data_IF_592905413254
#
_entry.id   IF_592905413254
#
_cell.length_a   1.000
_cell.length_b   1.000
_cell.length_c   1.000
_cell.angle_alpha   90.00
_cell.angle_beta   90.00
_cell.angle_gamma   90.00
#
_symmetry.space_group_name_H-M   'P 1'
#
loop_
_entity.id
_entity.type
_entity.pdbx_description
1 polymer ?
#
# COMPACT_ATOMS: atom_id res chain seq x y z
N UNK A 1 21.25 -28.31 3.34
CA UNK A 1 20.52 -27.40 2.52
C UNK A 1 19.99 -26.33 3.31
N UNK A 2 19.57 -25.00 2.96
CA UNK A 2 19.77 -23.29 2.77
C UNK A 2 18.93 -23.40 4.18
N UNK A 3 17.69 -23.89 4.39
CA UNK A 3 17.03 -23.92 5.63
C UNK A 3 18.18 -24.68 6.15
N UNK A 4 18.33 -26.16 6.65
CA UNK A 4 19.87 -25.84 7.77
C UNK A 4 20.57 -24.97 7.85
N UNK A 5 21.12 -24.17 6.80
CA UNK A 5 21.80 -23.15 7.11
C UNK A 5 21.53 -21.99 8.31
N UNK A 6 20.19 -21.69 7.85
CA UNK A 6 19.46 -20.91 8.77
C UNK A 6 18.95 -20.91 10.00
N UNK A 7 18.14 -22.19 10.22
CA UNK A 7 17.87 -22.88 11.13
C UNK A 7 19.06 -22.84 12.39
N UNK A 8 19.99 -23.87 11.67
CA UNK A 8 21.03 -25.04 12.59
C UNK A 8 22.40 -23.49 12.72
N UNK A 9 22.67 -22.59 12.05
CA UNK A 9 23.60 -22.03 11.94
C UNK A 9 23.38 -20.13 12.25
N UNK A 10 22.66 -19.83 11.27
CA UNK A 10 22.96 -18.20 10.99
C UNK A 10 21.86 -17.74 12.42
N UNK A 11 20.67 -18.63 12.45
CA UNK A 11 19.83 -18.41 13.83
C UNK A 11 20.75 -18.28 15.19
N UNK A 12 21.85 -19.09 14.96
CA UNK A 12 22.33 -19.38 16.74
C UNK A 12 23.02 -18.23 16.45
N UNK A 13 23.04 -17.17 15.88
CA UNK A 13 24.27 -15.95 16.18
C UNK A 13 23.39 -15.08 16.54
N UNK A 14 22.15 -15.39 16.82
CA UNK A 14 21.69 -14.12 17.88
C UNK A 14 21.69 -14.22 19.38
N UNK A 15 22.17 -13.35 20.04
CA UNK A 15 22.73 -13.62 21.33
C UNK A 15 23.92 -13.65 21.85
N UNK A 16 24.78 -13.52 20.66
CA UNK A 16 26.40 -14.21 21.01
C UNK A 16 26.45 -12.36 20.68
N UNK A 17 28.22 -12.58 21.34
CA UNK A 17 28.93 -11.28 21.45
C UNK A 17 29.44 -11.56 19.64
N UNK A 18 29.58 -9.70 19.72
CA UNK A 18 30.59 -9.73 18.37
C UNK A 18 31.75 -10.24 17.87
N UNK A 19 32.64 -10.24 19.18
CA UNK A 19 33.40 -11.80 18.62
C UNK A 19 33.61 -12.53 18.27
N UNK A 20 32.54 -13.85 18.53
CA UNK A 20 32.14 -14.65 18.32
C UNK A 20 31.40 -14.75 17.46
N UNK A 21 30.32 -13.90 17.21
CA UNK A 21 29.52 -14.03 15.59
C UNK A 21 30.61 -13.87 14.45
N UNK A 22 32.19 -12.96 14.69
CA UNK A 22 32.94 -12.99 13.84
C UNK A 22 33.70 -14.27 13.71
N UNK A 23 34.17 -14.62 14.88
CA UNK A 23 34.90 -15.96 14.51
C UNK A 23 33.84 -16.91 13.64
N UNK A 24 32.54 -17.46 14.19
CA UNK A 24 31.68 -17.94 13.24
C UNK A 24 32.07 -17.87 11.58
N UNK A 25 31.73 -16.45 11.69
CA UNK A 25 31.42 -16.23 10.27
C UNK A 25 32.48 -16.85 9.41
N UNK A 26 33.88 -15.67 9.86
CA UNK A 26 35.15 -16.10 9.67
C UNK A 26 35.60 -17.70 9.01
N UNK A 27 35.33 -18.61 9.86
CA UNK A 27 35.12 -19.97 9.96
C UNK A 27 34.73 -20.45 8.88
N UNK A 28 33.15 -19.68 8.43
CA UNK A 28 32.31 -20.15 7.44
C UNK A 28 33.12 -20.04 5.88
N UNK A 29 32.91 -18.46 5.86
CA UNK A 29 33.83 -18.14 5.07
C UNK A 29 35.04 -18.80 4.25
N UNK A 30 35.93 -19.81 5.29
CA UNK A 30 37.24 -20.38 4.96
C UNK A 30 36.69 -21.86 4.51
N UNK A 31 35.26 -21.73 4.81
CA UNK A 31 35.48 -23.87 4.15
C UNK A 31 34.07 -23.08 3.03
N UNK A 32 33.67 -22.20 2.58
CA UNK A 32 32.65 -22.17 1.58
C UNK A 32 33.40 -21.33 0.25
N UNK A 33 32.85 -21.81 -1.25
CA UNK A 33 33.10 -21.20 -2.15
C UNK A 33 32.75 -19.39 -2.17
N UNK A 34 33.39 -19.27 -2.96
CA UNK A 34 32.95 -17.45 -3.28
C UNK A 34 31.62 -17.35 -3.32
N UNK A 35 30.68 -17.85 -4.55
CA UNK A 35 29.70 -17.67 -4.64
C UNK A 35 28.58 -17.99 -3.22
N UNK A 36 28.55 -19.15 -2.61
CA UNK A 36 28.47 -19.92 -1.49
C UNK A 36 28.62 -19.00 0.03
N UNK A 37 29.56 -18.05 -0.18
CA UNK A 37 30.65 -17.16 0.68
C UNK A 37 29.51 -15.30 0.30
N UNK A 38 29.36 -15.30 -1.06
CA UNK A 38 28.44 -14.13 -1.58
C UNK A 38 26.82 -14.41 -1.13
N UNK A 39 26.52 -15.43 -1.07
CA UNK A 39 24.99 -16.59 -0.68
C UNK A 39 24.61 -15.72 0.56
N UNK A 40 25.82 -16.19 1.43
CA UNK A 40 25.78 -16.33 3.31
C UNK A 40 25.88 -14.86 3.24
N UNK A 41 26.90 -13.60 2.88
CA UNK A 41 26.54 -12.34 3.49
C UNK A 41 25.47 -12.13 2.82
N UNK A 42 24.31 -12.23 2.32
CA UNK A 42 23.02 -11.69 1.62
C UNK A 42 21.98 -11.93 2.75
N UNK A 43 22.62 -13.53 3.06
CA UNK A 43 21.48 -14.14 4.45
C UNK A 43 21.84 -13.35 5.57
N UNK A 44 23.14 -13.25 6.05
CA UNK A 44 23.54 -12.31 7.75
C UNK A 44 23.54 -10.90 7.41
N UNK A 45 22.83 -10.39 6.42
CA UNK A 45 22.70 -8.76 5.94
C UNK A 45 21.27 -8.40 5.98
N UNK A 46 20.52 -9.69 5.89
CA UNK A 46 19.10 -9.55 5.35
C UNK A 46 19.20 -9.40 3.46
N UNK A 47 19.85 -8.55 2.82
CA UNK A 47 19.97 -8.65 1.35
C UNK A 47 19.54 -9.04 0.81
N UNK A 48 18.76 -10.29 0.65
CA UNK A 48 18.10 -11.04 -0.11
C UNK A 48 17.46 -10.90 -1.42
N UNK A 49 17.68 -9.53 -1.79
CA UNK A 49 16.53 -8.55 -2.46
C UNK A 49 17.31 -9.56 -4.20
N UNK A 50 16.40 -10.68 -4.68
CA UNK A 50 16.83 -11.31 -6.16
C UNK A 50 15.87 -10.60 -6.80
N UNK A 51 15.61 -9.16 -6.88
CA UNK A 51 14.66 -8.50 -8.19
C UNK A 51 13.12 -9.19 -8.43
N UNK A 52 13.42 -10.58 -7.93
CA UNK A 52 11.99 -11.15 -8.22
C UNK A 52 10.29 -10.40 -7.43
N UNK A 53 9.36 -10.43 -8.22
CA UNK A 53 8.48 -9.72 -7.42
C UNK A 53 7.39 -11.14 -7.07
N UNK A 54 6.16 -10.44 -6.21
CA UNK A 54 5.30 -11.86 -5.86
C UNK A 54 4.82 -12.11 -7.21
N UNK A 55 4.77 -11.10 -8.03
CA UNK A 55 3.64 -11.04 -9.43
C UNK A 55 4.54 -12.32 -10.22
N UNK A 56 5.18 -12.08 -10.10
CA UNK A 56 6.43 -13.11 -11.18
C UNK A 56 6.85 -14.49 -10.52
N UNK A 57 6.45 -14.24 -9.08
CA UNK A 57 6.64 -15.88 -8.30
C UNK A 57 5.65 -17.00 -8.67
N UNK A 58 4.00 -15.87 -8.80
CA UNK A 58 3.08 -16.27 -8.73
C UNK A 58 2.56 -16.81 -10.75
N UNK A 59 3.12 -16.03 -11.09
CA UNK A 59 3.42 -16.20 -12.79
C UNK A 59 3.77 -17.87 -13.15
N UNK A 60 5.03 -17.56 -12.25
CA UNK A 60 6.03 -19.04 -12.42
C UNK A 60 5.18 -19.81 -12.05
N UNK A 61 4.82 -19.81 -11.03
CA UNK A 61 3.94 -20.94 -9.94
C UNK A 61 2.61 -21.88 -10.56
N UNK A 62 2.12 -20.47 -11.35
CA UNK A 62 0.84 -20.88 -12.23
C UNK A 62 0.81 -21.72 -13.48
N UNK A 63 2.24 -21.18 -14.27
CA UNK A 63 2.67 -22.18 -15.46
C UNK A 63 3.02 -23.32 -15.54
N UNK A 64 3.77 -23.42 -13.72
CA UNK A 64 4.21 -25.34 -13.71
C UNK A 64 2.89 -25.85 -13.09
N UNK A 65 2.14 -25.57 -11.91
CA UNK A 65 1.05 -25.96 -11.25
C UNK A 65 -0.44 -26.06 -12.66
N UNK A 66 -0.61 -25.31 -13.46
CA UNK A 66 -1.67 -25.11 -14.14
C UNK A 66 -2.68 -24.48 -13.32
N UNK A 67 -2.92 -24.36 -12.39
CA UNK A 67 -3.29 -23.45 -11.18
C UNK A 67 -3.61 -21.50 -11.46
N UNK A 68 -4.95 -20.58 -12.02
CA UNK A 68 -4.62 -19.81 -12.57
C UNK A 68 -3.62 -18.39 -11.67
N UNK A 69 -3.44 -17.74 -12.14
CA UNK A 69 -2.76 -16.54 -10.96
C UNK A 69 -3.51 -16.03 -10.42
N UNK A 70 -4.70 -15.94 -10.62
CA UNK A 70 -6.15 -15.13 -9.67
C UNK A 70 -5.90 -15.62 -8.53
N UNK A 71 -6.24 -17.44 -8.61
CA UNK A 71 -6.31 -18.08 -7.69
C UNK A 71 -5.05 -18.40 -6.56
N UNK A 72 -3.95 -18.45 -7.37
CA UNK A 72 -2.54 -18.65 -6.24
C UNK A 72 -2.50 -17.05 -5.66
N UNK A 73 -2.74 -15.79 -6.84
CA UNK A 73 -2.74 -14.47 -5.93
C UNK A 73 -3.23 -14.67 -4.13
N UNK A 74 -4.52 -15.36 -4.48
CA UNK A 74 -5.48 -15.51 -2.83
C UNK A 74 -4.74 -16.06 -1.99
N UNK A 75 -4.51 -17.38 -2.84
CA UNK A 75 -3.81 -18.28 -1.75
C UNK A 75 -2.38 -17.82 -0.93
N UNK A 76 -1.57 -17.07 -1.35
CA UNK A 76 -0.36 -16.07 -1.26
C UNK A 76 -1.16 -14.97 -0.45
N UNK A 77 -2.20 -14.70 -0.36
CA UNK A 77 -2.45 -13.36 0.75
C UNK A 77 -2.72 -13.84 2.66
N UNK A 78 -2.05 -12.98 2.87
CA UNK A 78 -2.25 -12.62 3.93
C UNK A 78 -0.72 -13.84 4.88
N UNK A 79 -1.04 -14.46 5.87
CA UNK A 79 0.33 -14.81 6.62
C UNK A 79 0.31 -16.36 5.82
N UNK A 80 1.36 -16.08 5.07
CA UNK A 80 1.62 -17.35 4.66
C UNK A 80 3.16 -17.66 5.27
N UNK A 81 2.97 -18.99 6.17
CA UNK A 81 4.28 -19.74 6.50
C UNK A 81 4.92 -20.31 5.90
N UNK A 82 6.07 -20.30 5.65
CA UNK A 82 6.88 -21.30 4.45
C UNK A 82 7.30 -22.51 5.24
N UNK A 83 6.39 -23.66 4.94
CA UNK A 83 6.85 -24.82 5.36
C UNK A 83 6.29 -25.84 4.21
N UNK A 84 7.23 -26.86 4.42
CA UNK A 84 6.55 -27.42 2.79
C UNK A 84 4.95 -28.67 3.14
N UNK A 85 4.37 -28.05 4.17
CA UNK A 85 3.40 -29.03 4.14
C UNK A 85 2.60 -27.47 4.00
N UNK A 86 2.77 -26.58 3.85
CA UNK A 86 2.10 -25.13 3.19
C UNK A 86 1.92 -24.96 1.67
N UNK A 87 3.64 -25.30 0.97
CA UNK A 87 3.80 -25.42 0.11
C UNK A 87 2.86 -26.49 -1.14
N UNK A 88 2.66 -27.63 -0.72
CA UNK A 88 2.30 -28.44 -0.86
C UNK A 88 0.41 -27.98 -1.02
N UNK A 89 0.21 -27.77 -0.01
CA UNK A 89 -1.37 -27.24 0.26
C UNK A 89 -1.46 -25.83 -1.10
N UNK A 90 -0.50 -25.12 -1.01
CA UNK A 90 -0.51 -23.72 -2.09
C UNK A 90 -0.46 -24.51 -3.76
N UNK A 91 0.01 -25.70 -3.98
CA UNK A 91 -0.50 -26.67 -5.44
C UNK A 91 -1.37 -27.63 -5.16
N UNK A 92 -2.21 -27.63 -4.39
CA UNK A 92 -2.97 -28.60 -4.82
C UNK A 92 -4.03 -28.31 -5.63
N UNK A 93 -4.70 -29.40 -5.95
CA UNK A 93 -6.33 -28.95 -6.54
C UNK A 93 -7.34 -28.90 -5.32
N UNK A 94 -8.18 -27.85 -5.14
CA UNK A 94 -8.97 -27.71 -3.95
C UNK A 94 -7.88 -27.08 -3.20
N UNK A 95 -6.89 -26.85 -2.60
CA UNK A 95 -5.73 -26.90 -1.53
C UNK A 95 -6.60 -25.93 -1.01
N UNK A 96 -7.46 -25.06 -1.12
CA UNK A 96 -7.92 -23.80 -0.22
C UNK A 96 -9.01 -23.92 0.38
N UNK A 97 -8.52 -24.67 2.06
CA UNK A 97 -9.93 -24.05 3.05
C UNK A 97 -9.10 -22.46 2.74
N UNK A 98 -10.20 -22.11 3.26
CA UNK A 98 -10.56 -20.31 3.23
C UNK A 98 -9.98 -20.01 4.77
N UNK A 99 -8.68 -19.93 4.86
CA UNK A 99 -8.48 -19.18 5.80
C UNK A 99 -8.97 -18.01 6.34
N UNK A 100 -9.77 -18.19 8.01
CA UNK A 100 -10.81 -16.98 8.31
C UNK A 100 -10.24 -15.57 8.00
N UNK A 101 -9.03 -15.75 8.21
CA UNK A 101 -8.36 -13.98 7.80
C UNK A 101 -8.71 -13.59 6.57
N UNK A 102 -8.01 -14.84 5.81
CA UNK A 102 -7.69 -14.54 4.28
C UNK A 102 -8.33 -13.36 3.59
N UNK A 103 -7.92 -12.21 2.91
CA UNK A 103 -8.60 -11.20 2.37
C UNK A 103 -8.51 -11.36 0.91
N UNK A 104 -9.71 -10.72 0.27
CA UNK A 104 -9.53 -11.17 -1.33
C UNK A 104 -8.51 -10.03 -2.10
N UNK A 105 -7.62 -10.56 -3.52
CA UNK A 105 -6.76 -9.57 -4.23
C UNK A 105 -7.63 -8.19 -4.60
N UNK A 106 -6.62 -6.93 -4.16
CA UNK A 106 -7.66 -5.53 -4.56
C UNK A 106 -7.51 -5.68 -5.42
N UNK A 107 -8.87 -5.21 -6.31
CA UNK A 107 -9.28 -4.35 -7.60
C UNK A 107 -8.89 -3.13 -7.38
N UNK A 108 -7.52 -3.12 -8.63
CA UNK A 108 -6.99 -1.81 -8.84
C UNK A 108 -7.59 -0.24 -9.92
N UNK A 109 -8.03 0.49 -9.66
CA UNK A 109 -8.60 1.41 -10.27
C UNK A 109 -6.95 1.92 -11.35
N UNK A 110 -7.61 2.23 -12.84
CA UNK A 110 -6.34 2.87 -13.57
C UNK A 110 -6.32 4.29 -13.61
N UNK A 111 -5.39 5.45 -13.54
CA UNK A 111 -5.87 6.52 -14.20
C UNK A 111 -6.58 6.87 -14.94
N UNK A 112 -7.67 8.11 -15.11
CA UNK A 112 -7.93 8.08 -16.03
C UNK A 112 -7.73 8.94 -17.41
N UNK A 113 -7.37 8.72 -18.24
CA UNK A 113 -6.70 9.26 -19.41
C UNK A 113 -7.53 9.77 -20.70
N UNK A 114 -7.25 10.37 -21.69
CA UNK A 114 -7.22 11.01 -22.24
C UNK A 114 -8.66 9.89 -23.17
N UNK A 115 -8.00 9.01 -24.16
CA UNK A 115 -8.78 7.89 -24.91
C UNK A 115 -9.89 7.57 -24.14
N UNK A 116 -9.34 7.10 -22.46
CA UNK A 116 -11.03 7.05 -21.94
C UNK A 116 -12.01 7.37 -21.85
N UNK A 117 -11.86 8.76 -22.09
CA UNK A 117 -13.65 9.59 -22.44
C UNK A 117 -14.38 9.32 -23.70
N UNK A 118 -13.67 8.92 -24.57
CA UNK A 118 -14.77 8.56 -25.74
C UNK A 118 -15.46 7.46 -25.01
N UNK A 119 -15.41 6.38 -24.46
CA UNK A 119 -15.84 4.98 -24.06
C UNK A 119 -16.82 4.99 -22.98
N UNK A 120 -16.56 6.09 -22.18
CA UNK A 120 -17.03 6.46 -20.76
C UNK A 120 -19.02 6.58 -21.16
N UNK A 121 -19.72 6.21 -20.22
CA UNK A 121 -20.99 6.41 -20.53
C UNK A 121 -21.35 6.65 -18.70
N UNK A 122 -21.98 7.87 -18.56
CA UNK A 122 -22.23 8.49 -17.13
C UNK A 122 -23.66 7.72 -16.86
N UNK A 123 -24.28 7.32 -17.73
CA UNK A 123 -25.67 6.64 -16.72
C UNK A 123 -25.26 5.17 -16.23
N UNK A 124 -23.76 4.39 -17.11
CA UNK A 124 -23.63 3.78 -16.69
C UNK A 124 -22.28 3.18 -15.69
N UNK A 125 -22.21 4.82 -15.07
CA UNK A 125 -20.94 5.01 -13.74
C UNK A 125 -21.59 5.27 -12.36
N UNK A 126 -20.82 4.58 -11.73
CA UNK A 126 -21.18 4.96 -10.42
C UNK A 126 -19.83 5.95 -9.62
N UNK A 127 -19.98 6.79 -9.16
CA UNK A 127 -18.98 8.04 -8.66
C UNK A 127 -19.36 8.24 -8.12
N UNK A 128 -17.61 7.95 -7.08
CA UNK A 128 -17.60 8.13 -5.66
C UNK A 128 -16.61 9.26 -5.54
N UNK A 129 -16.38 9.87 -3.84
CA UNK A 129 -15.22 10.83 -3.63
C UNK A 129 -13.93 9.29 -3.77
N UNK A 130 -12.84 10.03 -4.24
CA UNK A 130 -11.58 8.98 -4.01
C UNK A 130 -10.84 9.74 -2.35
N UNK A 131 -11.02 9.06 -1.42
CA UNK A 131 -10.55 9.57 -0.23
C UNK A 131 -9.25 8.98 0.16
N UNK A 132 -8.72 10.06 0.74
CA UNK A 132 -7.88 10.24 1.28
C UNK A 132 -7.57 9.30 2.54
N UNK A 133 -7.70 7.94 2.55
CA UNK A 133 -7.44 7.18 3.44
C UNK A 133 -6.35 5.96 3.62
N UNK A 134 -6.54 4.83 4.40
CA UNK A 134 -6.01 3.76 3.97
C UNK A 134 -7.26 2.71 3.31
N UNK A 135 -6.98 2.34 2.12
CA UNK A 135 -7.98 1.13 1.20
C UNK A 135 -7.66 -0.13 2.70
N UNK A 136 -8.46 -0.78 3.10
CA UNK A 136 -8.52 -1.47 3.99
C UNK A 136 -9.73 -2.69 3.56
N UNK A 137 -9.58 -4.26 3.51
CA UNK A 137 -10.82 -5.14 3.70
C UNK A 137 -10.89 -5.16 4.82
N UNK A 138 -11.64 -5.34 5.27
CA UNK A 138 -12.93 -5.72 6.61
C UNK A 138 -13.18 -6.79 6.58
N UNK A 139 -12.73 -8.17 6.87
CA UNK A 139 -13.47 -9.33 7.05
C UNK A 139 -13.96 -10.00 8.59
N UNK A 140 -15.53 -10.00 8.18
CA UNK A 140 -15.97 -10.83 9.53
C UNK A 140 -16.14 -12.33 9.77
N UNK A 141 -15.57 -13.28 9.95
CA UNK A 141 -15.65 -14.80 9.90
C UNK A 141 -15.45 -15.83 10.86
N UNK A 142 -16.13 -16.85 11.03
CA UNK A 142 -16.06 -17.35 11.92
C UNK A 142 -15.82 -17.18 13.52
N UNK A 143 -16.80 -15.69 13.98
CA UNK A 143 -16.68 -14.93 15.01
C UNK A 143 -15.44 -13.78 15.36
N UNK A 144 -14.67 -13.59 14.13
CA UNK A 144 -13.52 -13.07 14.30
C UNK A 144 -13.67 -12.07 13.41
N UNK A 145 -12.96 -10.54 13.56
CA UNK A 145 -12.65 -9.55 12.98
C UNK A 145 -11.40 -9.28 12.51
N UNK A 146 -11.16 -9.05 11.10
CA UNK A 146 -10.04 -8.54 10.79
C UNK A 146 -9.64 -7.47 9.39
N UNK A 147 -9.16 -6.57 10.13
CA UNK A 147 -8.64 -5.69 8.97
C UNK A 147 -7.20 -5.92 8.15
N UNK A 148 -7.17 -5.99 6.56
CA UNK A 148 -6.23 -6.06 6.29
C UNK A 148 -5.83 -4.71 4.80
N UNK A 149 -4.89 -4.06 5.27
CA UNK A 149 -4.69 -3.25 4.14
C UNK A 149 -4.29 -3.61 2.94
N UNK A 150 -4.06 -2.47 1.79
CA UNK A 150 -4.09 -2.59 0.79
C UNK A 150 -2.35 -3.07 0.44
N UNK A 151 -1.35 -3.07 1.36
CA UNK A 151 -0.30 -3.33 1.61
C UNK A 151 -0.11 -4.78 1.83
N UNK A 152 -1.19 -5.64 2.35
CA UNK A 152 -1.63 -6.68 2.71
C UNK A 152 -1.05 -7.11 4.24
N UNK A 153 -1.17 -5.54 4.86
CA UNK A 153 -0.78 -5.46 6.59
C UNK A 153 -1.76 -5.89 7.29
N UNK A 154 -1.66 -6.77 8.59
CA UNK A 154 -3.05 -7.18 9.42
C UNK A 154 -2.66 -5.72 10.04
N UNK A 155 -3.22 -5.08 10.28
CA UNK A 155 -4.10 -4.25 10.98
C UNK A 155 -5.22 -3.85 12.07
N UNK A 156 -5.66 -4.51 12.28
CA UNK A 156 -7.02 -5.15 13.23
C UNK A 156 -6.79 -4.66 14.63
N UNK A 157 -5.65 -4.32 15.11
CA UNK A 157 -5.08 -4.38 16.44
C UNK A 157 -4.98 -2.51 16.21
N UNK A 158 -5.07 -1.92 15.67
CA UNK A 158 -4.55 -0.38 15.20
C UNK A 158 -6.09 0.34 15.43
N UNK A 159 -7.18 -0.56 15.13
CA UNK A 159 -8.75 -0.15 15.00
C UNK A 159 -9.79 -0.96 15.62
N UNK A 160 -9.54 -0.51 17.01
CA UNK A 160 -10.35 -1.52 17.99
C UNK A 160 -11.92 -1.01 17.85
N UNK A 161 -12.21 -0.02 17.45
CA UNK A 161 -13.22 0.60 17.53
C UNK A 161 -13.78 -0.12 16.40
N UNK A 162 -13.52 0.19 15.24
CA UNK A 162 -13.96 -1.09 14.17
C UNK A 162 -13.95 -1.97 14.24
N UNK A 163 -13.40 -2.59 15.13
CA UNK A 163 -13.81 -3.99 15.45
C UNK A 163 -14.85 -4.29 16.19
N UNK A 164 -14.98 -3.57 17.02
CA UNK A 164 -16.12 -4.08 17.76
C UNK A 164 -17.51 -3.72 16.28
N UNK A 165 -17.72 -2.50 15.87
CA UNK A 165 -18.40 -2.49 15.66
C UNK A 165 -18.63 -3.05 14.29
N UNK A 166 -17.47 -4.21 13.47
CA UNK A 166 -17.89 -5.35 12.80
C UNK A 166 -18.28 -6.07 13.15
N UNK A 167 -18.42 -6.41 14.60
CA UNK A 167 -19.40 -7.74 15.24
C UNK A 167 -20.53 -7.34 14.95
N UNK A 168 -20.96 -6.56 14.89
CA UNK A 168 -22.75 -6.28 14.36
C UNK A 168 -23.08 -6.99 13.44
N UNK A 169 -21.87 -7.09 12.10
CA UNK A 169 -22.32 -7.24 11.02
C UNK A 169 -22.93 -8.95 11.05
N UNK A 170 -23.12 -9.73 9.79
CA UNK A 170 -23.85 -10.78 9.80
C UNK A 170 -22.27 -11.80 9.77
N UNK A 171 -22.27 -12.96 9.71
CA UNK A 171 -21.41 -13.56 9.60
C UNK A 171 -21.10 -13.91 8.19
N UNK A 172 -19.61 -13.90 7.57
CA UNK A 172 -19.35 -14.11 6.48
C UNK A 172 -19.46 -13.07 5.49
N UNK A 173 -19.30 -11.66 5.94
CA UNK A 173 -18.64 -10.21 5.44
C UNK A 173 -17.68 -9.86 5.86
N UNK A 174 -17.56 -9.79 3.86
CA UNK A 174 -16.38 -8.96 3.05
C UNK A 174 -16.54 -7.51 2.70
N UNK A 175 -16.17 -6.71 3.28
CA UNK A 175 -16.16 -5.28 2.76
C UNK A 175 -15.15 -4.18 2.74
N UNK A 176 -14.91 -3.59 0.97
CA UNK A 176 -13.95 -3.06 0.68
C UNK A 176 -14.13 -1.75 0.64
N UNK A 177 -13.57 -0.61 1.54
CA UNK A 177 -13.42 0.36 2.41
C UNK A 177 -12.12 1.06 2.37
N UNK A 178 -12.28 2.54 2.93
CA UNK A 178 -11.09 3.49 3.10
C UNK A 178 -11.66 3.80 4.63
N UNK A 179 -10.64 3.02 5.47
CA UNK A 179 -10.38 4.00 7.03
C UNK A 179 -9.94 5.41 6.99
N UNK A 180 -10.54 6.15 7.48
CA UNK A 180 -10.44 7.50 7.66
C UNK A 180 -11.07 7.93 9.46
N UNK A 181 -10.03 8.34 9.82
CA UNK A 181 -10.24 9.85 11.01
C UNK A 181 -11.68 10.54 10.53
N UNK A 182 -12.39 10.63 11.33
CA UNK A 182 -13.47 11.19 11.35
C UNK A 182 -13.88 11.78 12.42
N UNK A 183 -14.47 13.16 12.40
CA UNK A 183 -15.10 14.21 13.52
C UNK A 183 -16.08 15.09 12.60
N UNK A 184 -17.29 14.56 13.77
CA UNK A 184 -18.68 14.56 13.27
C UNK A 184 -19.45 14.43 11.74
N UNK A 185 -18.82 15.16 10.86
CA UNK A 185 -19.72 14.51 10.15
C UNK A 185 -18.07 15.01 8.44
N UNK A 186 -17.22 15.20 8.62
CA UNK A 186 -16.24 15.71 7.96
C UNK A 186 -15.30 14.35 8.37
N UNK A 187 -14.41 13.93 6.81
CA UNK A 187 -12.90 13.34 6.90
C UNK A 187 -12.16 14.55 7.94
N UNK A 188 -10.59 14.03 8.96
CA UNK A 188 -9.49 14.91 9.36
C UNK A 188 -8.53 14.59 8.32
N UNK A 189 -7.74 15.57 8.31
CA UNK A 189 -6.84 15.19 7.44
C UNK A 189 -5.71 13.99 7.71
N UNK A 190 -5.49 13.45 6.66
CA UNK A 190 -4.55 12.12 6.62
C UNK A 190 -3.49 11.65 8.03
N UNK A 191 -2.75 13.05 7.87
CA UNK A 191 -2.04 13.10 9.36
C UNK A 191 -2.53 12.71 10.77
N UNK A 192 -3.52 12.80 10.79
CA UNK A 192 -4.35 12.02 12.05
C UNK A 192 -4.32 10.68 11.96
N UNK A 193 -4.73 10.16 10.54
CA UNK A 193 -4.70 8.50 10.49
C UNK A 193 -3.53 8.10 10.86
N UNK A 194 -2.15 8.77 10.11
CA UNK A 194 -0.89 8.51 10.01
C UNK A 194 -0.58 8.35 11.71
N UNK A 195 -0.47 8.81 13.08
CA UNK A 195 -1.00 8.71 14.29
C UNK A 195 -0.89 7.44 14.70
N UNK A 196 -1.93 6.48 14.21
CA UNK A 196 -2.96 5.36 14.58
C UNK A 196 -1.57 3.90 13.86
N UNK A 197 -1.27 4.00 13.05
CA UNK A 197 -0.22 3.56 11.87
C UNK A 197 0.83 3.19 12.73
N UNK A 198 1.17 1.66 12.63
CA UNK A 198 2.60 0.70 13.00
C UNK A 198 2.05 0.48 15.02
N UNK A 199 1.34 1.11 15.44
CA UNK A 199 0.70 0.89 17.07
C UNK A 199 0.54 -0.38 17.33
N UNK A 200 1.51 -1.44 18.37
CA UNK A 200 0.77 -2.39 18.71
C UNK A 200 -0.32 -2.26 19.84
N UNK A 201 -0.77 -0.93 20.16
CA UNK A 201 -1.87 -0.72 21.23
C UNK A 201 -2.19 0.71 21.17
N UNK A 202 -3.42 0.99 20.87
CA UNK A 202 -3.79 2.35 20.81
C UNK A 202 -4.62 2.65 22.32
N UNK A 203 -4.32 4.07 22.92
CA UNK A 203 -5.07 4.03 24.27
C UNK A 203 -6.00 4.73 23.88
N UNK A 204 -6.86 4.89 24.92
CA UNK A 204 -8.76 5.42 25.07
C UNK A 204 -7.91 6.76 24.55
N UNK A 205 -7.43 7.87 24.86
CA UNK A 205 -6.71 9.39 24.72
C UNK A 205 -6.75 9.44 23.21
N UNK A 206 -5.90 8.24 22.36
CA UNK A 206 -5.70 8.30 21.05
C UNK A 206 -6.92 7.82 20.24
N UNK A 207 -8.32 7.34 20.76
CA UNK A 207 -9.53 6.84 20.26
C UNK A 207 -10.44 8.18 20.23
N UNK A 208 -10.17 8.52 21.46
CA UNK A 208 -11.10 9.80 21.23
C UNK A 208 -10.42 10.76 20.87
N UNK A 209 -9.72 11.27 20.21
CA UNK A 209 -8.72 12.04 19.93
C UNK A 209 -8.24 12.06 18.22
N UNK A 210 -8.44 10.80 17.80
CA UNK A 210 -8.72 10.25 16.77
C UNK A 210 -9.38 9.49 16.21
N UNK A 211 -10.45 9.62 15.93
CA UNK A 211 -11.60 8.39 15.83
C UNK A 211 -11.69 8.14 14.46
N UNK A 212 -11.98 6.78 14.38
CA UNK A 212 -11.94 6.27 13.04
C UNK A 212 -13.34 5.58 12.86
N UNK A 213 -13.42 6.08 11.60
CA UNK A 213 -14.62 4.98 10.54
C UNK A 213 -14.21 4.21 9.71
N UNK A 214 -14.81 2.86 9.38
CA UNK A 214 -14.98 2.35 7.57
C UNK A 214 -15.52 2.82 6.88
N UNK A 215 -15.34 3.96 6.10
CA UNK A 215 -16.10 3.87 4.46
C UNK A 215 -15.93 3.42 3.69
N UNK A 216 -17.07 2.48 3.35
CA UNK A 216 -17.37 1.42 2.71
C UNK A 216 -17.59 1.59 1.44
N UNK A 217 -17.49 0.71 0.33
CA UNK A 217 -17.94 1.27 -0.97
C UNK A 217 -17.83 0.30 -2.25
N UNK A 218 -17.82 -1.20 -1.47
CA UNK A 218 -18.10 -2.20 -2.09
C UNK A 218 -17.66 -3.74 -1.08
N UNK A 219 -18.77 -4.21 -1.61
CA UNK A 219 -19.07 -5.54 -0.30
C UNK A 219 -18.85 -7.00 -1.37
N UNK A 220 -18.26 -7.77 -0.90
CA UNK A 220 -17.13 -8.90 -1.81
C UNK A 220 -18.13 -9.92 -1.07
N UNK A 221 -17.93 -10.27 0.17
CA UNK A 221 -18.87 -12.02 0.66
C UNK A 221 -20.40 -11.10 1.53
N UNK A 222 -20.82 -12.02 1.29
CA UNK A 222 -22.22 -11.80 2.23
C UNK A 222 -22.56 -12.75 2.64
N UNK A 223 -23.44 -13.20 4.02
CA UNK A 223 -23.66 -14.44 4.91
C UNK A 223 -22.59 -15.77 4.25
N UNK A 224 -21.29 -15.58 3.79
CA UNK A 224 -20.42 -16.69 3.45
C UNK A 224 -20.65 -16.99 1.74
N UNK A 225 -21.51 -15.84 1.23
CA UNK A 225 -21.10 -16.03 -0.77
C UNK A 225 -20.54 -15.01 -1.02
N UNK A 226 -19.67 -16.09 -1.78
CA UNK A 226 -18.96 -14.62 -2.58
C UNK A 226 -19.39 -13.90 -3.50
N UNK A 227 -19.69 -12.54 -3.40
CA UNK A 227 -19.98 -11.45 -4.41
C UNK A 227 -19.41 -11.12 -5.74
N UNK A 228 -18.08 -11.02 -5.57
CA UNK A 228 -16.87 -11.30 -6.48
C UNK A 228 -17.49 -10.92 -7.96
N UNK A 229 -18.58 -11.89 -8.43
CA UNK A 229 -18.56 -12.37 -10.09
C UNK A 229 -19.61 -11.51 -9.72
N UNK A 230 -20.57 -10.72 -8.91
CA UNK A 230 -21.67 -9.93 -8.84
C UNK A 230 -21.23 -8.58 -9.96
N UNK A 231 -22.03 -7.69 -10.39
CA UNK A 231 -21.99 -6.69 -10.64
C UNK A 231 -21.92 -5.98 -9.53
N UNK A 232 -21.21 -4.64 -9.94
CA UNK A 232 -20.95 -3.91 -7.95
C UNK A 232 -22.36 -3.00 -8.34
N UNK A 233 -23.26 -3.28 -9.01
CA UNK A 233 -24.72 -2.57 -8.38
C UNK A 233 -25.11 -3.76 -7.61
N UNK A 234 -25.05 -5.23 -8.12
CA UNK A 234 -25.95 -5.90 -7.07
C UNK A 234 -24.63 -5.48 -5.69
N UNK A 235 -23.82 -5.67 -5.68
CA UNK A 235 -23.04 -5.65 -4.73
C UNK A 235 -22.99 -4.36 -3.77
N UNK A 236 -23.20 -3.01 -4.31
CA UNK A 236 -23.66 -1.95 -3.73
C UNK A 236 -25.00 -1.93 -3.48
N UNK A 237 -26.08 -2.55 -3.40
CA UNK A 237 -27.28 -3.01 -3.05
C UNK A 237 -27.26 -4.04 -1.91
N UNK A 238 -26.48 -4.67 -1.86
CA UNK A 238 -25.73 -5.74 -0.76
C UNK A 238 -25.66 -5.09 0.28
N UNK A 239 -24.84 -4.26 0.06
CA UNK A 239 -23.66 -3.14 1.33
C UNK A 239 -24.58 -2.36 1.38
N UNK A 240 -25.55 -1.68 1.03
CA UNK A 240 -25.71 -0.09 1.46
C UNK A 240 -27.39 -1.19 2.52
N UNK A 241 -27.87 -2.19 2.33
CA UNK A 241 -28.80 -3.35 2.97
C UNK A 241 -27.97 -3.23 4.43
N UNK A 242 -26.51 -4.30 4.22
CA UNK A 242 -25.96 -4.80 5.33
C UNK A 242 -25.64 -3.09 6.15
N UNK A 243 -25.27 -1.88 5.59
CA UNK A 243 -25.20 -1.56 6.82
C UNK A 243 -25.99 -0.74 7.36
N UNK A 244 -27.17 -0.54 7.02
CA UNK A 244 -28.06 0.18 7.01
C UNK A 244 -28.89 -1.23 8.44
N UNK A 245 -29.26 -2.56 8.06
CA UNK A 245 -29.11 -3.47 9.09
C UNK A 245 -28.54 -3.16 10.52
N UNK A 246 -27.13 -2.84 10.40
CA UNK A 246 -25.97 -3.08 11.22
C UNK A 246 -26.18 -1.52 12.11
N UNK A 247 -26.64 -0.60 11.54
CA UNK A 247 -26.58 0.78 11.94
C UNK A 247 -25.74 0.91 13.10
N UNK A 248 -24.54 0.95 12.70
CA UNK A 248 -23.50 1.42 13.43
C UNK A 248 -22.55 2.71 13.03
N UNK A 249 -22.65 3.89 13.51
CA UNK A 249 -21.59 4.95 13.38
C UNK A 249 -20.23 4.86 12.69
N UNK A 250 -19.83 3.56 13.08
CA UNK A 250 -18.12 4.00 12.30
C UNK A 250 -17.84 2.83 11.20
N UNK A 251 -19.65 2.10 10.46
CA UNK A 251 -19.66 1.89 9.60
C UNK A 251 -20.45 2.30 8.60
N UNK A 252 -19.90 3.03 7.36
CA UNK A 252 -20.50 4.03 7.28
C UNK A 252 -20.31 3.85 5.17
N UNK A 253 -21.04 4.27 4.60
CA UNK A 253 -21.48 3.64 3.21
C UNK A 253 -20.32 5.34 2.50
N UNK A 254 -19.50 4.68 1.12
CA UNK A 254 -19.30 6.13 0.02
C UNK A 254 -20.23 6.63 0.06
N UNK A 255 -20.74 7.77 -0.44
CA UNK A 255 -21.69 8.04 -0.60
C UNK A 255 -21.55 8.11 -2.68
N UNK A 256 -22.92 7.89 -3.24
CA UNK A 256 -22.47 8.42 -5.02
C UNK A 256 -23.00 9.43 -5.15
N UNK A 257 -21.84 10.35 -6.25
CA UNK A 257 -22.07 11.46 -6.03
C UNK A 257 -22.75 11.10 -7.90
N UNK A 258 -23.04 12.38 -8.54
CA UNK A 258 -24.02 12.34 -9.77
C UNK A 258 -23.43 13.53 -11.01
N UNK A 259 -23.29 13.13 -11.46
CA UNK A 259 -22.60 14.13 -12.76
C UNK A 259 -23.18 13.12 -14.51
N UNK A 260 -23.14 14.05 -15.59
CA UNK A 260 -23.93 14.07 -16.22
C UNK A 260 -23.12 14.03 -17.98
N UNK A 261 -21.89 14.80 -17.39
CA UNK A 261 -20.90 15.46 -18.68
C UNK A 261 -19.50 15.58 -18.03
N UNK A 262 -18.72 15.71 -18.87
CA UNK A 262 -16.93 15.98 -18.57
C UNK A 262 -17.01 17.17 -17.56
N UNK A 263 -17.92 18.33 -18.09
CA UNK A 263 -17.98 19.63 -17.10
C UNK A 263 -18.33 19.24 -16.14
N UNK A 264 -19.63 18.48 -16.05
CA UNK A 264 -19.95 18.42 -14.42
C UNK A 264 -19.02 17.76 -13.65
N UNK A 265 -17.96 16.71 -14.16
CA UNK A 265 -17.49 15.40 -13.71
C UNK A 265 -15.91 16.35 -13.23
N UNK A 266 -15.81 17.29 -13.55
CA UNK A 266 -14.07 18.56 -13.49
C UNK A 266 -15.03 19.06 -12.21
N UNK A 267 -16.14 19.86 -12.67
CA UNK A 267 -16.56 20.61 -11.02
C UNK A 267 -16.34 19.89 -10.30
N UNK A 268 -17.06 18.48 -9.96
CA UNK A 268 -16.78 17.53 -8.81
C UNK A 268 -15.12 17.13 -8.55
N UNK A 269 -14.70 16.78 -9.65
CA UNK A 269 -13.29 16.71 -9.16
C UNK A 269 -12.67 18.10 -8.47
N UNK A 270 -12.91 18.84 -8.80
CA UNK A 270 -12.04 19.94 -8.36
C UNK A 270 -12.35 20.58 -7.06
N UNK A 271 -13.80 20.43 -6.89
CA UNK A 271 -14.37 20.41 -5.39
C UNK A 271 -13.70 19.34 -4.59
N UNK A 272 -13.20 18.66 -4.77
CA UNK A 272 -13.33 16.87 -3.73
C UNK A 272 -12.14 17.34 -2.75
N UNK A 273 -10.96 18.47 -2.95
CA UNK A 273 -10.22 18.69 -1.69
C UNK A 273 -11.47 19.34 -0.69
N UNK A 274 -12.48 19.83 -0.97
CA UNK A 274 -13.53 20.61 0.24
C UNK A 274 -13.95 19.72 1.29
N UNK A 275 -13.71 18.37 0.45
CA UNK A 275 -14.46 17.41 0.99
C UNK A 275 -13.29 16.31 1.44
N UNK A 276 -11.90 16.58 1.79
CA UNK A 276 -11.24 15.74 1.96
C UNK A 276 -10.81 14.80 1.28
N UNK A 277 -10.98 14.92 -0.07
CA UNK A 277 -10.57 13.71 -0.71
C UNK A 277 -10.00 14.35 -2.31
N UNK A 278 -9.05 13.37 -2.49
CA UNK A 278 -7.92 13.53 -3.35
C UNK A 278 -8.33 13.41 -5.35
N UNK A 279 -9.54 13.65 -5.19
CA UNK A 279 -10.43 13.13 -6.68
C UNK A 279 -11.77 12.53 -6.62
N UNK A 280 -11.86 11.76 -7.74
CA UNK A 280 -12.88 11.21 -7.70
C UNK A 280 -12.43 9.55 -8.24
N UNK A 281 -13.43 8.38 -8.06
CA UNK A 281 -13.31 6.97 -8.45
C UNK A 281 -14.66 6.96 -9.32
N UNK A 282 -14.44 6.56 -10.56
CA UNK A 282 -15.53 5.81 -11.49
C UNK A 282 -15.78 4.93 -11.66
N UNK A 283 -16.29 4.30 -11.32
CA UNK A 283 -16.41 2.51 -11.89
C UNK A 283 -17.85 2.02 -12.33
N UNK A 284 -17.20 1.20 -13.22
CA UNK A 284 -18.93 0.94 -14.03
C UNK A 284 -19.86 -0.02 -12.89
N UNK A 285 -20.95 0.21 -13.07
CA UNK A 285 -21.98 -0.63 -12.03
C UNK A 285 -22.18 -2.03 -12.52
N UNK A 286 -21.54 -2.21 -14.22
CA UNK A 286 -21.83 -3.76 -14.42
C UNK A 286 -20.56 -4.38 -14.07
N UNK A 287 -19.38 -4.03 -13.63
CA UNK A 287 -18.18 -4.68 -13.07
C UNK A 287 -17.92 -5.42 -12.05
N UNK A 288 -17.20 -7.01 -12.07
CA UNK A 288 -17.18 -7.53 -11.49
C UNK A 288 -16.23 -6.51 -10.78
N UNK A 289 -15.79 -7.59 -9.45
CA UNK A 289 -14.81 -7.01 -8.73
C UNK A 289 -13.12 -7.85 -9.28
N UNK A 290 -12.26 -7.29 -9.96
CA UNK A 290 -11.66 -8.35 -10.47
C UNK A 290 -9.72 -8.19 -9.49
N UNK A 291 -9.11 -8.99 -9.96
CA UNK A 291 -8.00 -9.16 -9.03
C UNK A 291 -6.75 -7.59 -9.89
N UNK A 292 -5.95 -7.59 -8.88
CA UNK A 292 -5.17 -6.31 -9.63
C UNK A 292 -6.02 -5.21 -10.59
N UNK A 293 -4.93 -4.37 -11.36
CA UNK A 293 -5.54 -3.67 -12.25
C UNK A 293 -5.84 -4.25 -13.61
N UNK A 294 -6.42 -4.17 -13.83
CA UNK A 294 -7.71 -4.33 -15.61
C UNK A 294 -8.92 -2.82 -15.40
N UNK A 295 -8.20 -2.64 -16.83
CA UNK A 295 -8.12 -1.42 -17.56
C UNK A 295 -9.86 -1.20 -18.05
N UNK A 296 -10.71 -0.44 -18.18
CA UNK A 296 -11.96 -0.42 -18.68
C UNK A 296 -12.87 -0.51 -18.01
N UNK A 297 -12.63 -0.90 -16.63
CA UNK A 297 -13.47 -0.93 -15.64
C UNK A 297 -13.75 0.17 -14.32
N UNK A 298 -12.52 0.73 -14.04
CA UNK A 298 -12.17 0.93 -12.51
C UNK A 298 -11.36 2.59 -13.05
N UNK A 299 -11.36 3.89 -13.20
CA UNK A 299 -10.30 4.44 -13.29
C UNK A 299 -10.51 5.73 -11.60
N UNK A 300 -9.72 5.89 -11.77
CA UNK A 300 -9.20 7.15 -10.57
C UNK A 300 -8.93 8.54 -11.16
N UNK A 301 -9.31 9.60 -11.23
CA UNK A 301 -9.29 10.93 -11.56
C UNK A 301 -9.23 11.88 -10.26
N UNK A 302 -7.75 11.84 -10.12
CA UNK A 302 -7.39 12.85 -9.20
C UNK A 302 -6.90 14.35 -9.80
N UNK A 303 -7.55 15.18 -8.47
CA UNK A 303 -6.64 16.38 -8.55
C UNK A 303 -5.35 16.68 -9.28
N UNK A 304 -5.04 17.47 -9.70
CA UNK A 304 -3.23 17.69 -9.72
C UNK A 304 -2.84 17.77 -8.70
N UNK A 305 -1.81 17.42 -8.70
CA UNK A 305 -0.67 17.86 -7.49
C UNK A 305 -0.61 19.09 -7.03
N UNK A 306 -0.21 19.53 -5.89
CA UNK A 306 0.00 20.66 -5.69
C UNK A 306 1.45 20.87 -5.86
N UNK A 307 2.13 21.97 -6.64
CA UNK A 307 3.66 22.13 -7.02
C UNK A 307 4.07 23.28 -5.60
N UNK A 308 5.00 23.08 -5.65
CA UNK A 308 5.91 24.81 -4.61
C UNK A 308 7.31 24.71 -5.26
N UNK A 309 7.57 25.67 -5.39
CA UNK A 309 9.10 26.08 -5.74
C UNK A 309 10.05 25.72 -4.41
N UNK A 310 10.74 24.67 -3.99
CA UNK A 310 12.09 24.64 -3.20
C UNK A 310 12.91 24.44 -3.74
N UNK A 311 14.17 25.04 -2.49
CA UNK A 311 15.31 25.26 -2.50
C UNK A 311 16.05 24.10 -2.53
N UNK A 312 17.25 23.99 -3.20
CA UNK A 312 18.42 22.27 -3.17
C UNK A 312 19.18 23.11 -2.07
N UNK A 313 19.02 22.46 -0.61
CA UNK A 313 19.84 22.79 0.25
C UNK A 313 20.93 21.59 0.23
N UNK A 314 21.19 20.05 0.34
CA UNK A 314 21.48 19.24 0.63
C UNK A 314 21.06 18.33 -0.81
N UNK A 315 22.27 17.25 -0.67
CA UNK A 315 22.22 16.19 -1.50
C UNK A 315 23.20 15.11 -0.81
N UNK A 316 22.50 13.87 -1.06
CA UNK A 316 23.15 12.56 -0.38
C UNK A 316 23.58 11.89 -1.62
N UNK A 317 24.60 10.99 -1.66
CA UNK A 317 25.44 9.94 -2.83
C UNK A 317 24.31 8.55 -1.90
N UNK A 318 23.89 8.18 -3.50
CA UNK A 318 23.05 7.48 -3.76
C UNK A 318 23.46 5.80 -3.13
N UNK A 319 22.78 4.41 -3.34
CA UNK A 319 23.40 3.30 -3.43
C UNK A 319 23.49 2.02 -4.85
N UNK A 320 24.33 1.41 -4.49
CA UNK A 320 24.40 0.47 -5.43
C UNK A 320 24.99 1.04 -7.07
N UNK A 321 24.53 0.74 -7.53
CA UNK A 321 24.51 1.29 -9.28
C UNK A 321 24.82 2.54 -9.18
N UNK A 322 24.18 3.18 -8.13
CA UNK A 322 24.55 5.11 -8.43
C UNK A 322 24.98 5.35 -7.50
N UNK A 323 26.13 4.86 -6.37
CA UNK A 323 26.83 5.21 -5.42
C UNK A 323 28.03 6.47 -5.89
N UNK A 324 27.95 6.54 -6.79
CA UNK A 324 29.07 7.49 -7.59
C UNK A 324 27.79 8.55 -7.84
N UNK A 325 26.87 8.69 -7.62
CA UNK A 325 25.81 10.14 -8.46
C UNK A 325 25.14 10.50 -6.78
N UNK A 326 24.68 11.90 -7.06
CA UNK A 326 23.94 12.32 -5.90
C UNK A 326 22.32 11.90 -6.31
N UNK A 327 21.37 11.32 -5.71
CA UNK A 327 20.39 10.84 -5.53
C UNK A 327 19.75 11.19 -4.53
N UNK A 328 19.85 11.56 -4.03
CA UNK A 328 18.87 12.04 -2.70
C UNK A 328 18.83 13.26 -1.88
N UNK A 329 17.69 14.35 -2.53
CA UNK A 329 17.96 15.33 -1.99
C UNK A 329 17.20 16.23 -1.60
N UNK A 330 17.62 16.92 -0.65
CA UNK A 330 17.01 18.27 0.84
C UNK A 330 16.25 19.11 -0.06
N UNK A 331 15.14 19.42 -0.16
CA UNK A 331 14.62 20.79 0.13
C UNK A 331 14.42 21.63 0.79
N UNK A 332 14.34 23.05 0.98
CA UNK A 332 14.00 24.19 1.69
C UNK A 332 13.06 25.01 1.01
N UNK A 333 12.20 25.17 1.79
CA UNK A 333 11.36 26.68 1.85
C UNK A 333 11.93 27.99 2.71
N UNK A 334 11.41 29.16 1.90
CA UNK A 334 11.98 30.29 2.29
C UNK A 334 10.91 30.48 3.52
N UNK A 335 11.07 30.64 4.58
CA UNK A 335 10.27 31.37 5.53
C UNK A 335 10.88 32.58 6.40
N UNK A 336 10.75 33.73 5.93
CA UNK A 336 10.70 35.01 6.23
C UNK A 336 12.66 35.52 5.45
N UNK A 337 13.52 34.91 6.20
CA UNK A 337 14.79 35.32 6.00
C UNK A 337 15.52 33.89 6.18
N UNK A 338 14.72 32.98 6.77
CA UNK A 338 15.68 31.57 6.75
C UNK A 338 15.10 30.60 5.91
N UNK A 339 15.75 29.17 5.48
CA UNK A 339 15.73 28.18 4.81
C UNK A 339 15.72 26.89 5.83
N UNK A 340 14.15 27.29 5.81
CA UNK A 340 13.60 25.80 6.19
C UNK A 340 13.48 24.24 5.62
N UNK A 341 13.86 23.72 5.98
CA UNK A 341 14.48 22.18 5.46
C UNK A 341 12.66 21.75 5.30
N UNK A 342 12.06 21.22 4.28
CA UNK A 342 10.39 20.99 4.07
C UNK A 342 10.33 19.32 3.46
N UNK A 343 11.33 18.86 2.54
CA UNK A 343 11.09 17.82 1.71
C UNK A 343 12.50 16.90 1.83
N UNK A 344 12.54 16.10 1.43
CA UNK A 344 13.52 15.14 0.46
C UNK A 344 13.12 14.01 -0.66
N UNK A 345 13.52 14.32 -1.27
CA UNK A 345 13.30 13.82 -2.80
C UNK A 345 14.41 12.66 -3.30
N UNK A 346 14.20 11.73 -3.86
CA UNK A 346 15.12 10.60 -4.45
C UNK A 346 14.48 9.78 -5.74
N UNK A 347 13.49 10.43 -5.77
CA UNK A 347 12.64 9.96 -7.07
C UNK A 347 11.99 11.03 -8.12
N UNK A 348 11.98 11.30 -9.34
CA UNK A 348 11.45 12.38 -10.52
C UNK A 348 12.14 12.82 -11.39
N UNK A 349 13.51 12.67 -11.31
CA UNK A 349 14.41 13.17 -12.27
C UNK A 349 15.13 11.72 -13.53
N UNK A 350 15.08 12.13 -14.21
CA UNK A 350 15.73 11.13 -15.39
C UNK A 350 16.92 10.46 -15.16
N UNK A 351 17.49 9.54 -15.74
CA UNK A 351 19.27 9.35 -15.60
C UNK A 351 20.25 10.66 -16.12
N UNK A 352 19.57 11.54 -17.43
CA UNK A 352 20.37 12.38 -17.68
C UNK A 352 20.14 13.92 -17.14
N UNK A 353 19.38 13.67 -16.31
CA UNK A 353 18.94 15.15 -14.79
C UNK A 353 20.02 14.54 -13.71
N UNK A 354 19.55 13.64 -13.72
CA UNK A 354 20.68 13.55 -12.20
C UNK A 354 22.16 13.62 -13.00
N UNK A 355 22.45 12.91 -13.90
CA UNK A 355 24.33 13.44 -14.57
C UNK A 355 24.83 14.95 -14.09
N UNK A 356 23.62 15.71 -14.81
CA UNK A 356 23.26 17.41 -14.84
C UNK A 356 23.45 18.26 -13.44
N UNK A 357 22.38 17.23 -12.56
CA UNK A 357 22.54 17.74 -11.32
C UNK A 357 23.60 17.38 -10.58
N UNK A 358 24.28 16.32 -10.54
CA UNK A 358 25.31 15.38 -9.83
C UNK A 358 26.97 16.76 -10.15
N UNK A 359 26.65 16.96 -11.78
CA UNK A 359 27.59 18.16 -11.90
C UNK A 359 27.56 19.31 -11.51
N UNK A 360 26.36 19.71 -11.28
CA UNK A 360 26.19 20.87 -10.48
C UNK A 360 26.41 21.00 -9.07
N UNK A 361 26.03 19.97 -8.34
CA UNK A 361 26.47 19.36 -6.70
C UNK A 361 27.69 19.57 -6.66
N UNK A 362 28.72 19.35 -7.00
CA UNK A 362 29.90 18.59 -7.49
C UNK A 362 30.98 20.74 -7.44
N UNK A 363 30.65 21.04 -8.10
CA UNK A 363 31.01 22.72 -8.47
C UNK A 363 30.19 23.63 -7.15
N UNK A 364 28.85 23.31 -7.02
CA UNK A 364 28.40 24.40 -5.86
C UNK A 364 28.53 23.67 -4.24
N UNK A 365 29.24 22.73 -4.07
CA UNK A 365 29.42 21.96 -2.34
C UNK A 365 29.96 22.97 -1.83
N UNK A 366 29.29 23.49 -1.13
CA UNK A 366 29.70 24.64 0.41
C UNK A 366 31.01 23.64 1.31
N UNK A 367 29.54 22.59 2.09
CA UNK A 367 30.35 21.73 3.11
C UNK A 367 30.13 20.26 2.65
N UNK A 368 30.98 19.53 3.39
CA UNK A 368 30.59 17.78 3.74
C UNK A 368 30.86 17.83 4.60
N UNK A 369 29.43 16.36 4.56
CA UNK A 369 29.39 15.85 5.88
C UNK A 369 29.20 14.26 5.85
N UNK A 370 30.11 13.87 5.90
CA UNK A 370 30.46 12.20 4.97
C UNK A 370 29.60 11.99 4.09
N UNK A 371 28.65 11.50 3.46
CA UNK A 371 28.02 10.82 2.28
C UNK A 371 27.35 12.59 1.87
N UNK A 372 26.77 12.78 2.68
CA UNK A 372 26.11 14.37 2.20
C UNK A 372 27.11 16.14 2.21
N UNK A 373 26.32 16.59 1.07
CA UNK A 373 27.08 17.82 0.79
C UNK A 373 25.84 18.67 0.99
N UNK A 374 25.95 19.99 1.22
CA UNK A 374 25.22 21.19 1.53
C UNK A 374 25.75 21.91 0.39
N UNK A 375 25.09 22.33 -0.16
CA UNK A 375 25.06 22.76 -1.44
C UNK A 375 24.70 24.65 -1.55
N UNK A 376 25.05 25.42 -2.30
CA UNK A 376 24.46 26.86 -2.44
C UNK A 376 23.29 26.92 -3.10
N UNK A 377 22.37 27.66 -1.77
CA UNK A 377 20.95 27.90 -1.71
C UNK A 377 20.31 28.62 -2.92
N UNK A 378 20.97 28.57 -4.43
CA UNK A 378 20.10 29.21 -5.51
C UNK A 378 19.38 28.08 -6.30
N UNK A 379 19.33 27.11 -6.40
CA UNK A 379 18.72 25.88 -7.33
C UNK A 379 17.55 26.20 -6.83
N UNK A 380 16.84 26.03 -7.64
CA UNK A 380 15.27 25.88 -7.37
C UNK A 380 14.67 24.88 -8.24
N UNK A 381 13.70 24.01 -7.38
CA UNK A 381 13.00 23.00 -8.53
C UNK A 381 11.73 23.40 -8.12
N UNK A 382 10.53 23.43 -9.02
CA UNK A 382 9.17 23.06 -8.82
C UNK A 382 8.91 21.68 -8.51
#
# INVERSE_FOLDING_TARGET
>A
SLSSWMEDRISKLSGKEDQQRARKIFEWWSSLTIDECYLLNKLLTGGLRVGVSQKLVVRALSKWSGISEAELTHRLMGEFEPSEENFQRLLSEGGGKKVPSQPYPFFLASPLEENDWKSLDFKHLQLEYKWDGIRAQLIFREGEVFLWSRGEDLITNQFPEIVEAASNLPQGTVLDGELLCWNEDQPLPFSFLQKRLGRKNVSSKLLESHPCILLAYDCLEANGEDLREHSLKERREILEKLIQDCDEPRLKISSCLSADSKESLEILRNSSRDFGAEGLMLKKKESPYLSGRKRGHWWKYKVDPMTLDAVLIYAQAGSGRRANLFTDYTFALWKDSELVTFAKAYSGLDQKEIEELDRWIRQNTRERFGPVRSVEPFHVFE
#
